data_IF_101027742767
#
_entry.id   IF_101027742767
#
_cell.length_a   1.000
_cell.length_b   1.000
_cell.length_c   1.000
_cell.angle_alpha   90.00
_cell.angle_beta   90.00
_cell.angle_gamma   90.00
#
_symmetry.space_group_name_H-M   'P 1'
#
loop_
_entity.id
_entity.type
_entity.pdbx_description
1 polymer ?
#
# COMPACT_ATOMS: atom_id res chain seq x y z
N UNK A 1 -7.18 9.78 -35.45
CA UNK A 1 -5.59 10.31 -34.95
C UNK A 1 -5.51 9.97 -33.84
N UNK A 2 -4.76 8.89 -33.18
CA UNK A 2 -5.04 8.54 -31.91
C UNK A 2 -4.06 9.48 -31.00
N UNK A 3 -4.08 10.26 -29.79
CA UNK A 3 -3.22 10.57 -29.41
C UNK A 3 -2.41 10.18 -28.68
N UNK A 4 -1.11 10.02 -28.64
CA UNK A 4 0.07 9.01 -27.67
C UNK A 4 0.11 9.57 -26.09
N UNK A 5 -0.66 8.43 -25.46
CA UNK A 5 -0.13 8.95 -24.04
C UNK A 5 1.16 9.10 -23.83
N UNK A 6 1.29 9.91 -23.00
CA UNK A 6 3.10 10.10 -22.45
C UNK A 6 3.13 8.40 -21.90
N UNK A 7 4.03 7.98 -21.98
CA UNK A 7 4.55 6.84 -21.17
C UNK A 7 5.47 7.65 -20.28
N UNK A 8 5.53 7.28 -19.01
CA UNK A 8 6.11 8.20 -18.11
C UNK A 8 7.31 7.10 -18.49
N UNK A 9 8.29 8.11 -19.56
CA UNK A 9 9.96 8.09 -19.92
C UNK A 9 10.69 7.55 -18.71
N UNK A 10 11.39 6.45 -18.99
CA UNK A 10 12.08 5.78 -17.71
C UNK A 10 12.84 6.61 -17.09
N UNK A 11 13.49 7.54 -17.89
CA UNK A 11 14.21 8.53 -16.75
C UNK A 11 13.65 8.95 -15.01
N UNK A 12 11.85 8.65 -15.46
CA UNK A 12 11.67 9.16 -14.04
C UNK A 12 11.81 8.30 -12.78
N UNK A 13 12.17 7.28 -13.25
CA UNK A 13 11.75 5.69 -12.26
C UNK A 13 12.68 6.07 -10.65
N UNK A 14 13.95 6.70 -10.99
CA UNK A 14 14.67 7.16 -9.93
C UNK A 14 14.36 7.76 -8.76
N UNK A 15 13.14 8.82 -8.81
CA UNK A 15 13.23 9.42 -7.74
C UNK A 15 11.62 8.96 -7.36
N UNK A 16 11.10 8.23 -6.15
CA UNK A 16 10.07 8.03 -5.19
C UNK A 16 9.90 9.47 -5.34
N UNK A 17 8.57 9.90 -5.38
CA UNK A 17 7.68 11.25 -4.80
C UNK A 17 7.08 11.32 -3.47
N UNK A 18 7.60 11.99 -2.71
CA UNK A 18 6.40 11.89 -1.09
C UNK A 18 5.33 11.37 -1.48
N UNK A 19 4.15 11.76 -2.57
CA UNK A 19 3.08 11.20 -2.87
C UNK A 19 3.16 9.45 -2.63
N UNK A 20 3.55 9.67 -3.77
CA UNK A 20 4.18 8.11 -4.36
C UNK A 20 4.56 7.34 -2.68
N UNK A 21 5.31 7.82 -1.89
CA UNK A 21 5.40 6.92 -0.81
C UNK A 21 4.20 7.21 0.30
N UNK A 22 3.55 8.39 0.46
CA UNK A 22 2.45 8.36 1.22
C UNK A 22 1.48 7.42 0.47
N UNK A 23 1.53 7.08 -0.64
CA UNK A 23 0.27 5.82 -0.72
C UNK A 23 0.69 4.38 -0.37
N UNK A 24 2.04 4.29 0.12
CA UNK A 24 2.46 3.04 1.18
C UNK A 24 1.61 3.46 2.44
N UNK A 25 2.05 4.34 2.91
CA UNK A 25 2.30 4.74 4.13
C UNK A 25 0.69 4.85 4.73
N UNK A 26 0.04 5.90 4.48
CA UNK A 26 -1.79 5.90 4.39
C UNK A 26 -2.56 4.62 4.43
N UNK A 27 -3.35 4.09 5.78
CA UNK A 27 -4.10 3.39 5.40
C UNK A 27 -5.79 3.86 4.96
N UNK A 28 -6.48 3.03 4.40
CA UNK A 28 -7.71 3.00 3.65
C UNK A 28 -8.42 3.82 5.02
N UNK A 29 -8.53 2.85 6.12
CA UNK A 29 -9.52 3.71 7.52
C UNK A 29 -8.97 5.24 8.12
N UNK A 30 -7.64 5.80 7.34
CA UNK A 30 -7.42 7.33 7.60
C UNK A 30 -8.11 8.34 6.66
N UNK A 31 -8.61 7.66 5.48
CA UNK A 31 -8.55 8.52 4.36
C UNK A 31 -9.98 8.31 3.60
N UNK A 32 -10.77 7.35 3.86
CA UNK A 32 -12.00 6.62 3.54
C UNK A 32 -13.47 7.28 4.17
N UNK A 33 -14.29 7.80 3.07
CA UNK A 33 -15.46 7.96 4.42
C UNK A 33 -15.99 6.89 5.00
N UNK A 34 -16.38 7.39 6.65
CA UNK A 34 -17.23 6.43 7.28
C UNK A 34 -18.57 6.83 7.56
N UNK A 35 -19.36 6.04 8.56
CA UNK A 35 -20.60 6.13 8.45
C UNK A 35 -21.52 6.37 6.86
N UNK A 36 -20.99 5.30 5.95
CA UNK A 36 -21.77 5.72 4.81
C UNK A 36 -23.15 5.30 4.53
N UNK A 37 -23.80 5.91 4.05
CA UNK A 37 -25.68 5.74 3.95
C UNK A 37 -26.06 3.76 3.12
N UNK A 38 -26.38 3.37 3.79
CA UNK A 38 -26.87 1.96 3.26
C UNK A 38 -28.26 1.63 2.61
N UNK A 39 -28.49 0.69 1.75
CA UNK A 39 -29.59 0.30 1.37
C UNK A 39 -29.91 -0.83 2.28
N UNK A 40 -31.20 -1.17 2.39
CA UNK A 40 -31.55 -2.56 2.65
C UNK A 40 -31.98 -3.48 1.53
N UNK A 41 -31.70 -4.94 1.11
CA UNK A 41 -31.61 -5.18 -0.10
C UNK A 41 -33.80 -5.14 -0.71
N UNK A 42 -34.32 -4.97 0.24
CA UNK A 42 -36.21 -5.24 0.05
C UNK A 42 -36.49 -4.26 -0.28
N UNK A 43 -35.49 -2.91 -0.29
CA UNK A 43 -36.02 -1.69 -0.13
C UNK A 43 -36.82 -1.25 -2.19
N UNK A 44 -37.56 -0.54 -1.92
CA UNK A 44 -37.96 -0.55 -3.53
C UNK A 44 -37.00 0.36 -4.04
N UNK A 45 -36.96 0.46 -5.60
CA UNK A 45 -36.59 1.32 -6.47
C UNK A 45 -36.82 2.68 -6.07
N UNK A 46 -38.17 2.87 -6.24
CA UNK A 46 -38.40 4.41 -6.22
C UNK A 46 -38.19 5.24 -4.69
N UNK A 47 -37.96 4.15 -4.24
CA UNK A 47 -37.60 4.71 -2.59
C UNK A 47 -36.02 4.73 -2.46
N UNK A 48 -35.34 4.08 -3.62
CA UNK A 48 -33.86 4.64 -3.67
C UNK A 48 -33.66 5.68 -4.34
N UNK A 49 -34.03 5.52 -5.34
CA UNK A 49 -34.38 6.64 -6.23
C UNK A 49 -34.41 8.28 -5.66
N UNK A 50 -35.34 8.35 -4.60
CA UNK A 50 -35.58 9.47 -3.96
C UNK A 50 -34.53 9.79 -2.96
N UNK A 51 -33.97 8.86 -2.53
CA UNK A 51 -32.68 8.56 -1.70
C UNK A 51 -31.51 9.01 -1.81
N UNK A 52 -31.01 8.82 -3.66
CA UNK A 52 -29.93 9.32 -4.43
C UNK A 52 -29.80 10.24 -4.40
N UNK A 53 -31.55 11.33 -5.16
CA UNK A 53 -31.95 12.49 -5.08
C UNK A 53 -31.53 13.72 -3.64
N UNK A 54 -32.17 12.48 -2.89
CA UNK A 54 -32.03 13.93 -1.70
C UNK A 54 -30.65 13.74 -0.91
N UNK A 55 -30.12 12.24 -0.81
CA UNK A 55 -28.62 12.71 -0.02
C UNK A 55 -27.49 12.82 -1.33
N UNK A 56 -28.26 13.38 -2.55
CA UNK A 56 -26.98 13.47 -3.83
C UNK A 56 -25.84 12.69 -3.99
N UNK A 57 -26.32 11.46 -4.03
CA UNK A 57 -25.03 10.09 -4.05
C UNK A 57 -25.69 9.70 -5.34
N UNK A 58 -24.62 9.33 -6.14
CA UNK A 58 -24.44 8.66 -7.25
C UNK A 58 -24.41 7.17 -7.19
N UNK A 59 -24.69 6.37 -5.80
CA UNK A 59 -24.27 4.93 -5.83
C UNK A 59 -24.48 5.05 -4.55
N UNK A 60 -25.18 3.41 -3.30
CA UNK A 60 -25.11 3.21 -1.76
C UNK A 60 -25.01 1.89 -2.36
N UNK A 61 -23.97 1.05 -1.06
CA UNK A 61 -23.97 -0.06 -1.12
C UNK A 61 -25.19 -0.51 -0.38
N UNK A 62 -25.40 -2.03 -0.73
CA UNK A 62 -26.70 -2.50 -0.44
C UNK A 62 -26.21 -3.78 0.63
N UNK A 63 -26.50 -3.64 2.20
CA UNK A 63 -26.22 -4.13 3.48
C UNK A 63 -27.38 -4.76 4.13
N UNK A 64 -27.30 -5.96 4.80
CA UNK A 64 -28.07 -6.33 5.80
C UNK A 64 -27.69 -7.16 6.73
N UNK A 65 -28.11 -6.57 8.26
CA UNK A 65 -27.29 -6.90 9.54
C UNK A 65 -25.87 -6.68 9.13
N UNK A 66 -25.58 -5.66 8.49
CA UNK A 66 -23.70 -4.67 8.92
C UNK A 66 -23.33 -5.69 7.61
N UNK A 67 -23.78 -6.74 7.26
CA UNK A 67 -23.02 -7.10 5.69
C UNK A 67 -23.19 -6.43 4.27
N UNK A 68 -22.46 -6.60 3.84
CA UNK A 68 -22.50 -6.33 2.56
C UNK A 68 -22.82 -7.40 1.43
N UNK A 69 -24.03 -7.31 0.66
CA UNK A 69 -24.47 -7.96 -0.22
C UNK A 69 -24.61 -7.22 -1.55
N UNK A 70 -24.04 -6.17 -2.03
CA UNK A 70 -24.09 -5.63 -3.35
C UNK A 70 -24.11 -4.29 -3.13
N UNK A 71 -23.61 -3.67 -4.34
CA UNK A 71 -24.02 -1.83 -4.52
C UNK A 71 -25.21 -1.35 -6.16
N UNK A 72 -25.59 -0.70 -5.23
CA UNK A 72 -26.81 -0.26 -6.13
C UNK A 72 -26.42 1.27 -6.68
N UNK A 73 -25.89 1.29 -8.57
CA UNK A 73 -25.67 2.64 -8.72
C UNK A 73 -26.79 3.32 -9.48
N UNK A 74 -26.47 4.67 -9.75
CA UNK A 74 -27.40 5.47 -10.47
C UNK A 74 -27.36 4.87 -12.17
N UNK A 75 -26.86 4.04 -12.66
CA UNK A 75 -26.78 3.38 -14.23
C UNK A 75 -27.82 2.36 -13.89
N UNK A 76 -28.04 1.36 -12.21
CA UNK A 76 -29.10 0.51 -12.15
C UNK A 76 -30.07 1.45 -11.75
N UNK A 77 -30.45 2.60 -10.98
CA UNK A 77 -31.77 3.22 -11.62
C UNK A 77 -32.25 3.50 -13.42
N UNK A 78 -31.66 3.98 -13.74
CA UNK A 78 -31.60 4.00 -15.27
C UNK A 78 -32.45 2.94 -15.47
N UNK A 79 -31.39 1.53 -15.32
CA UNK A 79 -32.05 0.52 -15.93
C UNK A 79 -33.20 0.06 -15.78
N UNK A 80 -33.73 -0.09 -14.54
CA UNK A 80 -34.94 0.20 -14.03
C UNK A 80 -36.12 1.09 -14.40
N UNK A 81 -35.42 2.14 -14.12
CA UNK A 81 -36.86 3.47 -15.28
C UNK A 81 -36.83 3.45 -16.71
N UNK A 82 -35.98 2.55 -17.73
CA UNK A 82 -36.18 2.20 -18.68
C UNK A 82 -37.03 1.03 -18.75
N UNK A 83 -37.11 0.46 -18.23
CA UNK A 83 -38.09 -1.09 -17.90
C UNK A 83 -39.52 -0.64 -17.23
N UNK A 84 -39.89 0.64 -16.49
CA UNK A 84 -40.91 0.99 -15.76
C UNK A 84 -40.93 0.13 -14.65
N UNK A 85 -39.69 -0.50 -14.13
CA UNK A 85 -39.79 -1.84 -13.03
C UNK A 85 -39.16 -0.98 -11.82
N UNK A 86 -40.41 0.51 -11.60
CA UNK A 86 -39.60 1.15 -9.98
C UNK A 86 -40.10 0.42 -8.58
N UNK A 87 -40.84 -0.11 -9.10
CA UNK A 87 -41.55 -1.29 -8.14
C UNK A 87 -40.81 -2.44 -7.66
N UNK A 88 -39.70 -3.01 -8.23
CA UNK A 88 -38.95 -4.03 -7.69
C UNK A 88 -38.25 -4.00 -6.82
N UNK A 89 -37.56 -4.84 -5.96
CA UNK A 89 -36.47 -4.41 -4.91
C UNK A 89 -35.44 -4.25 -5.19
N UNK A 90 -34.25 -3.56 -4.39
CA UNK A 90 -32.70 -3.47 -4.79
C UNK A 90 -32.36 -4.03 -5.12
N UNK A 91 -32.45 -5.33 -4.61
CA UNK A 91 -31.87 -6.70 -4.72
C UNK A 91 -32.02 -7.52 -6.26
N UNK A 92 -32.76 -7.21 -6.93
CA UNK A 92 -32.96 -7.60 -8.31
C UNK A 92 -31.72 -6.65 -9.43
N UNK A 93 -31.51 -5.39 -8.95
CA UNK A 93 -30.58 -4.81 -9.62
C UNK A 93 -29.25 -4.35 -9.34
N UNK A 94 -29.20 -4.81 -8.05
CA UNK A 94 -27.80 -4.53 -7.45
C UNK A 94 -26.72 -5.49 -7.82
N UNK A 95 -25.44 -4.89 -8.23
CA UNK A 95 -24.27 -5.49 -8.53
C UNK A 95 -24.05 -6.49 -7.36
N UNK A 96 -23.64 -7.80 -7.29
CA UNK A 96 -23.35 -9.02 -6.54
C UNK A 96 -21.71 -9.26 -6.50
N UNK A 97 -21.11 -9.28 -7.97
CA UNK A 97 -19.48 -9.43 -8.10
C UNK A 97 -18.78 -8.30 -7.38
N UNK A 98 -18.64 -7.83 -6.32
CA UNK A 98 -17.88 -6.81 -5.20
C UNK A 98 -16.34 -6.92 -5.63
N UNK A 99 -15.90 -5.93 -5.81
CA UNK A 99 -14.71 -5.66 -5.20
C UNK A 99 -14.27 -4.36 -4.38
N UNK A 100 -14.20 -5.14 -3.36
CA UNK A 100 -13.86 -4.67 -2.16
C UNK A 100 -12.55 -4.12 -1.65
N UNK A 101 -12.31 -3.42 -0.47
CA UNK A 101 -10.42 -3.24 0.11
C UNK A 101 -11.00 -3.21 1.59
N UNK A 102 -9.88 -3.86 2.28
CA UNK A 102 -9.55 -3.40 3.86
C UNK A 102 -9.54 -2.40 4.14
N UNK A 103 -10.03 -1.73 5.30
CA UNK A 103 -9.50 -0.71 6.10
C UNK A 103 -7.50 -0.06 6.57
N UNK A 104 -7.35 -1.62 6.78
CA UNK A 104 -5.86 -1.61 6.90
C UNK A 104 -4.84 -1.50 5.92
N UNK A 105 -5.49 -2.16 4.64
CA UNK A 105 -4.60 -1.89 3.50
C UNK A 105 -3.98 0.24 3.51
N UNK A 106 -2.62 0.01 2.41
CA UNK A 106 -2.39 0.84 2.35
C UNK A 106 -3.26 1.66 1.02
N UNK A 107 -3.31 3.02 0.77
CA UNK A 107 -3.71 3.90 0.08
C UNK A 107 -3.74 3.18 -1.28
N UNK A 108 -2.28 2.94 -1.57
CA UNK A 108 -1.38 2.40 -3.17
C UNK A 108 -2.42 1.15 -3.64
N UNK A 109 -3.30 0.27 -2.46
CA UNK A 109 -4.18 -0.84 -3.10
C UNK A 109 -5.32 -0.30 -3.60
N UNK A 110 -6.10 0.62 -2.79
CA UNK A 110 -6.92 1.63 -3.62
C UNK A 110 -6.82 1.83 -4.95
N UNK A 111 -5.39 2.86 -5.06
CA UNK A 111 -5.27 3.02 -6.51
C UNK A 111 -5.14 1.92 -7.13
N UNK A 112 -4.36 0.86 -7.22
CA UNK A 112 -4.03 -0.45 -7.85
C UNK A 112 -5.60 -0.85 -8.31
N UNK A 113 -6.17 -1.19 -7.66
CA UNK A 113 -7.91 -1.72 -7.91
C UNK A 113 -8.59 -0.33 -9.08
N UNK A 114 -8.09 0.84 -8.40
CA UNK A 114 -9.20 2.12 -9.77
C UNK A 114 -8.43 2.07 -10.61
N UNK A 115 -7.34 1.77 -10.89
CA UNK A 115 -6.28 1.74 -12.50
C UNK A 115 -6.74 -0.03 -12.99
N UNK A 116 -7.09 -1.17 -12.33
CA UNK A 116 -7.36 -2.33 -13.12
C UNK A 116 -8.52 -2.45 -13.51
N UNK A 117 -9.46 -1.90 -12.36
CA UNK A 117 -11.31 -1.71 -12.98
C UNK A 117 -11.47 -0.06 -13.05
N UNK A 118 -12.78 -0.15 -13.62
CA UNK A 118 -13.33 1.06 -14.44
C UNK A 118 -14.50 1.59 -12.96
N UNK A 119 -14.21 0.82 -11.44
CA UNK A 119 -14.54 1.82 -10.44
C UNK A 119 -14.79 2.72 -10.26
N UNK A 120 -15.29 3.85 -9.53
CA UNK A 120 -15.06 5.00 -8.95
C UNK A 120 -15.12 5.16 -7.46
N UNK A 121 -15.66 4.05 -7.04
CA UNK A 121 -15.96 3.85 -5.50
C UNK A 121 -15.20 2.56 -5.04
N UNK A 122 -14.73 1.83 -4.05
CA UNK A 122 -14.67 0.63 -3.73
C UNK A 122 -15.14 0.46 -2.14
N UNK A 123 -16.27 -0.20 -1.71
CA UNK A 123 -17.04 -0.57 -0.20
C UNK A 123 -15.13 -0.64 0.37
N UNK A 124 -15.19 -0.48 1.84
CA UNK A 124 -14.08 -1.01 2.98
C UNK A 124 -14.63 -1.59 3.78
N UNK A 125 -14.25 -3.07 3.86
CA UNK A 125 -14.75 -3.78 4.88
C UNK A 125 -13.69 -3.84 5.87
N UNK A 126 -14.04 -4.08 7.21
CA UNK A 126 -13.36 -4.96 8.15
C UNK A 126 -12.64 -6.45 8.32
N UNK A 127 -12.07 -6.64 9.33
CA UNK A 127 -11.76 -8.52 9.66
C UNK A 127 -12.86 -9.09 9.55
N UNK A 128 -13.98 -8.46 10.16
CA UNK A 128 -15.26 -9.45 10.17
C UNK A 128 -16.39 -9.26 8.98
N UNK A 129 -16.06 -8.72 8.08
CA UNK A 129 -16.23 -8.59 6.45
C UNK A 129 -17.86 -7.48 6.63
N UNK A 130 -17.86 -6.75 8.15
CA UNK A 130 -18.59 -5.81 7.88
C UNK A 130 -18.28 -4.66 7.15
N UNK A 131 -19.18 -3.76 6.73
CA UNK A 131 -19.14 -2.52 5.93
C UNK A 131 -18.77 -1.43 6.70
N UNK A 132 -17.79 -0.69 6.90
CA UNK A 132 -17.04 0.22 7.40
C UNK A 132 -17.03 1.47 7.12
N UNK A 133 -16.64 1.28 5.61
CA UNK A 133 -16.76 2.72 5.04
C UNK A 133 -16.59 2.59 3.56
N UNK A 134 -16.44 3.70 2.66
CA UNK A 134 -16.27 4.19 1.49
C UNK A 134 -14.84 4.44 1.14
N UNK A 135 -14.11 4.19 0.05
CA UNK A 135 -13.20 4.99 -0.40
C UNK A 135 -13.41 5.33 -1.71
N UNK A 136 -13.41 6.17 -2.31
CA UNK A 136 -12.87 7.06 -3.57
C UNK A 136 -11.79 7.79 -3.98
N UNK A 137 -11.74 7.70 -5.38
CA UNK A 137 -10.62 8.80 -5.91
C UNK A 137 -9.73 9.91 -5.33
N UNK A 138 -11.23 10.67 -4.81
CA UNK A 138 -11.01 12.14 -4.24
C UNK A 138 -10.82 12.19 -2.98
N UNK A 139 -11.38 11.36 -2.46
CA UNK A 139 -10.96 10.98 -0.80
C UNK A 139 -9.28 10.80 -0.76
N UNK A 140 -8.85 9.48 -1.62
CA UNK A 140 -7.66 9.47 -1.83
C UNK A 140 -6.72 10.74 -1.82
N UNK A 141 -7.11 11.70 -3.19
CA UNK A 141 -6.58 12.82 -3.11
C UNK A 141 -6.22 13.88 -2.05
N UNK A 142 -7.77 14.06 -1.24
CA UNK A 142 -8.10 14.51 0.05
C UNK A 142 -6.93 14.10 1.03
N UNK A 143 -6.74 12.88 1.31
CA UNK A 143 -5.88 12.13 2.32
C UNK A 143 -4.67 12.43 1.90
N UNK A 144 -3.78 12.50 0.71
CA UNK A 144 -2.66 12.58 0.07
C UNK A 144 -2.57 13.87 0.77
N UNK A 145 -2.91 15.13 0.05
CA UNK A 145 -2.96 15.99 0.42
C UNK A 145 -3.20 16.94 2.11
N UNK A 146 -3.93 16.23 2.83
CA UNK A 146 -3.81 16.40 4.31
C UNK A 146 -2.57 15.72 5.03
N UNK A 147 -1.85 14.97 4.02
CA UNK A 147 -0.70 13.92 4.71
C UNK A 147 0.49 14.96 4.44
N UNK A 148 0.39 15.46 3.13
CA UNK A 148 2.33 16.12 2.88
C UNK A 148 2.08 17.70 3.56
N UNK A 149 0.75 18.42 3.79
CA UNK A 149 0.99 19.25 5.04
C UNK A 149 1.51 19.03 6.34
N UNK A 150 1.56 17.83 6.79
CA UNK A 150 1.60 17.43 8.41
C UNK A 150 2.92 17.38 8.31
N UNK A 151 3.67 16.99 7.02
CA UNK A 151 5.39 16.08 7.72
C UNK A 151 6.27 18.27 7.09
N UNK A 152 6.05 18.55 6.76
CA UNK A 152 6.37 19.72 6.50
C UNK A 152 6.88 20.54 8.12
N UNK A 153 6.25 20.67 9.03
CA UNK A 153 6.59 20.85 10.22
C UNK A 153 7.55 19.62 11.29
N UNK A 154 7.42 19.08 10.42
CA UNK A 154 8.08 18.12 11.29
C UNK A 154 9.75 17.43 10.75
N UNK A 155 9.77 17.72 9.54
CA UNK A 155 11.52 17.57 9.00
C UNK A 155 12.49 18.59 9.37
N UNK A 156 12.15 19.69 9.56
CA UNK A 156 12.93 20.77 10.33
C UNK A 156 13.53 20.17 11.72
N UNK A 157 12.75 19.74 12.52
CA UNK A 157 13.33 19.74 14.16
C UNK A 157 14.33 18.42 14.23
N UNK A 158 13.91 17.32 13.31
CA UNK A 158 14.77 16.15 13.70
C UNK A 158 16.08 16.24 12.71
N UNK A 159 16.18 17.11 12.06
CA UNK A 159 17.60 17.06 10.52
C UNK A 159 18.77 17.82 11.75
N UNK A 160 18.54 18.34 12.89
CA UNK A 160 19.52 18.88 13.56
C UNK A 160 20.31 18.11 15.02
N UNK A 161 19.50 16.66 15.18
CA UNK A 161 19.77 16.30 16.37
C UNK A 161 20.50 14.76 15.77
N UNK A 162 20.59 14.41 14.45
CA UNK A 162 20.65 12.97 14.02
C UNK A 162 22.21 12.54 13.73
N UNK A 163 22.99 13.97 12.85
CA UNK A 163 24.03 14.18 12.26
C UNK A 163 25.49 13.17 13.29
N UNK A 164 25.41 13.36 14.31
CA UNK A 164 26.61 12.80 15.36
C UNK A 164 26.62 11.51 15.73
N UNK A 165 25.58 10.60 15.20
CA UNK A 165 25.47 9.23 15.78
C UNK A 165 26.58 8.49 15.61
N UNK A 166 27.15 8.49 14.14
CA UNK A 166 28.57 8.20 14.04
C UNK A 166 29.55 9.04 14.02
N UNK A 167 29.60 10.19 13.93
CA UNK A 167 30.80 10.77 14.17
C UNK A 167 31.53 10.68 15.58
N UNK A 168 31.08 10.30 16.75
CA UNK A 168 31.86 10.13 17.67
C UNK A 168 31.96 8.67 18.28
N UNK A 169 32.15 7.47 17.46
CA UNK A 169 32.40 6.16 17.25
C UNK A 169 33.30 5.75 17.21
N UNK A 170 34.65 6.14 17.25
CA UNK A 170 35.76 5.21 17.15
C UNK A 170 35.57 3.57 16.95
N UNK A 171 35.24 3.15 15.66
CA UNK A 171 35.52 2.26 15.17
C UNK A 171 36.06 1.43 14.02
N UNK A 172 36.62 0.67 13.54
CA UNK A 172 36.71 0.31 11.77
C UNK A 172 35.64 0.11 11.67
N UNK A 173 34.32 -0.27 11.90
CA UNK A 173 33.26 -0.09 11.45
C UNK A 173 32.09 0.08 12.14
N UNK A 174 31.29 0.77 11.88
CA UNK A 174 30.31 1.18 12.90
C UNK A 174 28.97 1.17 11.86
N UNK A 175 28.47 -0.20 12.60
CA UNK A 175 26.72 -0.11 11.76
C UNK A 175 25.50 -0.43 12.82
N UNK A 176 24.45 0.55 12.25
CA UNK A 176 23.47 0.26 13.70
C UNK A 176 22.40 -1.01 12.71
N UNK A 177 22.24 -2.30 13.44
CA UNK A 177 21.30 -3.14 12.80
C UNK A 177 20.17 -3.17 13.65
N UNK A 178 18.92 -3.21 12.45
CA UNK A 178 17.65 -2.77 13.55
C UNK A 178 16.86 -4.66 12.39
N UNK A 179 16.45 -5.51 13.38
CA UNK A 179 15.84 -6.58 13.58
C UNK A 179 13.98 -6.52 14.20
N UNK A 180 13.65 -7.20 12.91
CA UNK A 180 12.04 -7.26 13.37
C UNK A 180 11.40 -8.83 13.04
N UNK A 181 10.41 -9.19 13.68
CA UNK A 181 10.42 -10.74 13.46
C UNK A 181 8.82 -10.61 13.10
N UNK A 182 8.06 -10.98 11.81
CA UNK A 182 7.26 -10.47 10.97
C UNK A 182 6.14 -12.10 11.08
N UNK A 183 5.30 -11.67 11.73
CA UNK A 183 4.35 -13.31 12.02
C UNK A 183 3.46 -13.17 10.71
N UNK A 184 3.69 -14.51 10.00
CA UNK A 184 2.22 -14.80 9.14
C UNK A 184 0.84 -14.33 9.17
N UNK A 185 0.08 -13.64 8.28
CA UNK A 185 -1.13 -13.46 8.41
C UNK A 185 -1.11 -11.98 9.50
N UNK A 186 -0.55 -11.58 10.22
CA UNK A 186 -0.27 -9.87 10.73
C UNK A 186 -0.82 -8.66 9.73
N UNK A 187 -1.79 -8.75 9.29
CA UNK A 187 -1.61 -7.47 8.07
C UNK A 187 -1.99 -6.67 9.09
N UNK A 188 -2.81 -6.73 10.27
CA UNK A 188 -3.40 -5.48 11.15
C UNK A 188 -1.62 -4.84 11.11
N UNK A 189 -0.41 -5.29 11.73
CA UNK A 189 0.91 -4.76 12.21
C UNK A 189 1.79 -4.78 10.92
N UNK A 190 1.09 -5.18 9.65
CA UNK A 190 2.04 -4.73 8.37
C UNK A 190 2.58 -3.43 8.34
N UNK A 191 3.42 -3.76 8.06
CA UNK A 191 4.40 -2.11 7.35
C UNK A 191 5.15 -1.63 8.69
N UNK A 192 4.65 -2.04 10.05
CA UNK A 192 5.49 -1.32 11.34
C UNK A 192 6.47 -1.44 10.77
N UNK A 193 7.32 -2.23 10.42
CA UNK A 193 9.05 -2.29 10.60
C UNK A 193 9.56 -1.82 9.45
N UNK A 194 8.81 -1.16 8.13
CA UNK A 194 9.05 -0.55 7.33
C UNK A 194 9.01 0.86 7.51
N UNK A 195 7.89 1.34 8.52
CA UNK A 195 7.39 2.69 8.86
C UNK A 195 8.83 3.32 10.34
N UNK A 196 9.25 1.88 11.21
CA UNK A 196 9.84 2.11 12.23
C UNK A 196 11.44 2.48 11.58
N UNK A 197 11.85 1.20 10.53
CA UNK A 197 13.22 1.72 10.07
C UNK A 197 13.27 2.91 9.45
N UNK A 198 12.33 3.50 8.58
CA UNK A 198 12.03 5.05 8.21
C UNK A 198 12.25 5.80 8.71
N UNK A 199 11.63 6.33 10.02
CA UNK A 199 12.00 6.80 10.72
C UNK A 199 13.22 6.75 11.29
N UNK A 200 14.08 5.29 11.87
CA UNK A 200 15.37 5.32 12.46
C UNK A 200 16.69 6.26 11.00
N UNK A 201 16.53 6.13 9.94
CA UNK A 201 17.19 6.22 9.09
C UNK A 201 17.05 7.72 8.44
N UNK A 202 15.89 8.28 8.73
CA UNK A 202 15.82 10.03 8.92
C UNK A 202 15.97 10.73 10.33
N UNK A 203 15.96 9.82 11.58
CA UNK A 203 16.71 10.57 12.38
C UNK A 203 18.64 10.36 12.90
N UNK A 204 18.71 9.16 11.73
CA UNK A 204 20.65 9.19 11.38
C UNK A 204 20.98 10.26 9.84
N UNK A 205 19.99 10.92 9.50
CA UNK A 205 20.38 11.99 8.69
C UNK A 205 20.20 11.64 7.27
N UNK A 206 19.90 10.48 7.24
CA UNK A 206 19.34 9.93 5.71
C UNK A 206 18.84 10.92 4.71
N UNK A 207 19.14 10.60 3.58
CA UNK A 207 17.85 11.91 3.03
C UNK A 207 16.37 11.25 2.74
N UNK A 208 15.97 12.20 2.27
CA UNK A 208 14.32 11.95 2.66
C UNK A 208 13.95 10.71 1.63
N UNK A 209 14.67 11.03 0.22
CA UNK A 209 14.52 10.12 -1.16
C UNK A 209 15.15 8.75 -0.72
N UNK A 210 16.35 8.38 0.19
CA UNK A 210 16.86 7.38 0.55
C UNK A 210 15.62 6.42 1.42
N UNK A 211 15.38 7.61 2.84
CA UNK A 211 14.36 6.89 3.47
C UNK A 211 13.28 6.25 2.79
N UNK A 212 12.52 6.81 1.83
CA UNK A 212 11.54 6.39 0.89
C UNK A 212 11.52 5.48 0.15
N UNK A 213 12.68 5.36 -0.71
CA UNK A 213 13.48 4.06 -1.58
C UNK A 213 13.65 2.80 -0.34
N UNK A 214 14.14 3.20 0.97
CA UNK A 214 14.16 1.96 1.81
C UNK A 214 13.03 1.85 2.80
N UNK A 215 11.99 2.36 2.86
CA UNK A 215 10.67 2.01 3.44
C UNK A 215 9.93 1.26 2.76
N UNK A 216 9.87 1.63 1.34
CA UNK A 216 8.78 1.24 0.40
C UNK A 216 9.48 -0.48 0.24
N UNK A 217 10.76 -0.53 0.22
CA UNK A 217 10.96 -2.10 -0.23
C UNK A 217 10.83 -2.81 1.02
N UNK A 218 11.20 -2.18 1.83
CA UNK A 218 11.18 -3.06 3.15
C UNK A 218 9.36 -3.32 3.39
N UNK A 219 8.53 -2.48 2.97
CA UNK A 219 7.32 -2.61 3.41
C UNK A 219 7.06 -4.04 2.57
N UNK A 220 7.24 -3.98 1.11
CA UNK A 220 7.03 -5.32 -0.02
C UNK A 220 7.48 -6.49 0.39
N UNK A 221 9.01 -6.35 1.17
CA UNK A 221 9.07 -7.60 1.79
C UNK A 221 8.65 -8.28 2.67
N UNK A 222 8.46 -6.86 4.24
CA UNK A 222 7.37 -7.42 4.88
C UNK A 222 6.27 -7.95 5.04
N UNK A 223 5.58 -7.57 3.49
CA UNK A 223 3.99 -8.18 2.56
C UNK A 223 4.55 -9.24 2.59
N UNK A 224 5.17 -9.55 1.94
CA UNK A 224 6.05 -10.84 1.02
C UNK A 224 5.94 -12.00 2.36
N UNK A 225 6.80 -11.36 3.09
CA UNK A 225 6.90 -12.28 4.80
C UNK A 225 5.23 -13.11 5.51
N UNK A 226 4.26 -11.68 5.65
CA UNK A 226 3.09 -11.78 5.87
C UNK A 226 2.26 -13.03 4.72
N UNK A 227 2.81 -12.94 3.83
CA UNK A 227 1.46 -13.58 2.95
C UNK A 227 1.94 -14.67 2.79
N UNK A 228 3.52 -14.85 1.98
CA UNK A 228 3.66 -16.18 1.13
C UNK A 228 4.55 -17.32 2.02
N UNK A 229 5.01 -16.88 3.24
CA UNK A 229 5.67 -17.67 4.33
C UNK A 229 4.80 -19.11 5.14
N UNK A 230 5.64 -19.68 5.84
CA UNK A 230 4.67 -21.07 6.55
C UNK A 230 4.43 -20.37 8.13
N UNK A 231 5.68 -19.52 8.39
CA UNK A 231 5.63 -19.03 10.01
C UNK A 231 5.66 -17.46 10.24
N UNK A 232 5.98 -16.91 9.22
CA UNK A 232 6.43 -15.73 9.22
C UNK A 232 7.79 -15.67 8.68
N UNK A 233 9.11 -14.54 9.28
CA UNK A 233 10.20 -14.46 8.99
C UNK A 233 10.66 -13.12 9.59
N UNK A 234 12.28 -13.06 9.33
CA UNK A 234 12.78 -11.95 10.36
C UNK A 234 12.88 -10.58 9.37
N UNK A 235 12.99 -9.37 9.20
CA UNK A 235 13.81 -8.04 8.60
C UNK A 235 15.29 -7.80 9.34
N UNK A 236 16.09 -7.52 8.75
CA UNK A 236 17.62 -7.30 8.98
C UNK A 236 17.92 -6.10 8.41
N UNK A 237 17.83 -4.69 9.17
CA UNK A 237 18.38 -3.67 8.42
C UNK A 237 19.53 -3.07 9.05
N UNK A 238 20.48 -3.25 8.20
CA UNK A 238 22.28 -3.22 8.81
C UNK A 238 22.53 -1.36 8.09
N UNK A 239 22.88 -0.43 8.63
CA UNK A 239 22.84 0.68 8.22
C UNK A 239 25.03 1.30 8.71
N UNK A 240 24.80 1.25 7.54
CA UNK A 240 26.40 1.56 7.35
C UNK A 240 26.87 3.12 6.98
N UNK A 241 27.62 3.99 6.86
CA UNK A 241 27.84 5.09 6.38
C UNK A 241 27.72 5.32 4.86
N UNK A 242 27.81 4.37 4.74
CA UNK A 242 27.76 4.23 2.89
C UNK A 242 27.04 3.40 1.98
N UNK A 243 26.31 2.99 3.00
CA UNK A 243 25.20 1.48 2.47
C UNK A 243 24.35 1.40 3.87
N UNK A 244 23.08 1.15 3.22
CA UNK A 244 21.96 0.24 3.95
C UNK A 244 21.90 -1.38 3.20
N UNK A 245 22.24 -2.59 3.89
CA UNK A 245 21.95 -3.16 3.52
C UNK A 245 20.19 -3.81 4.66
N UNK A 246 19.61 -4.62 3.46
CA UNK A 246 18.36 -4.97 4.08
C UNK A 246 18.47 -6.77 3.62
N UNK A 247 17.98 -7.30 4.71
CA UNK A 247 17.47 -8.66 4.56
C UNK A 247 16.03 -9.38 4.83
N UNK A 248 15.59 -9.99 4.11
CA UNK A 248 14.36 -10.39 4.77
C UNK A 248 14.44 -12.10 4.26
N UNK A 249 13.95 -12.59 5.52
CA UNK A 249 14.18 -14.41 5.55
C UNK A 249 13.19 -14.73 5.72
N UNK A 250 12.85 -16.13 5.43
CA UNK A 250 11.92 -16.78 5.84
C UNK A 250 12.11 -18.31 5.82
N UNK A 251 12.24 -19.32 6.61
CA UNK A 251 11.74 -20.74 6.68
C UNK A 251 10.97 -21.39 5.72
N UNK A 252 10.41 -20.49 4.54
CA UNK A 252 9.09 -21.12 4.43
C UNK A 252 9.16 -21.95 2.81
N UNK A 253 7.85 -21.76 2.07
CA UNK A 253 8.24 -23.28 1.28
C UNK A 253 9.24 -22.78 -0.16
N UNK A 254 9.70 -21.79 0.24
CA UNK A 254 10.30 -21.10 -0.55
C UNK A 254 9.89 -20.90 -2.02
N UNK A 255 10.59 -20.15 -3.21
CA UNK A 255 9.83 -19.61 -4.53
C UNK A 255 10.10 -21.27 -5.52
N UNK A 256 9.31 -21.51 -6.15
CA UNK A 256 9.21 -22.58 -7.18
C UNK A 256 10.09 -22.06 -8.40
N UNK A 257 9.88 -20.55 -8.73
CA UNK A 257 10.14 -20.27 -10.01
C UNK A 257 10.44 -18.90 -10.03
N UNK A 258 11.60 -18.74 -9.64
CA UNK A 258 12.37 -17.38 -9.46
C UNK A 258 11.89 -15.99 -10.31
N UNK A 259 11.59 -16.73 -11.46
CA UNK A 259 11.99 -15.76 -12.66
C UNK A 259 10.68 -15.51 -12.72
N UNK A 260 9.74 -16.44 -12.76
CA UNK A 260 8.07 -15.89 -13.16
C UNK A 260 7.52 -15.22 -11.57
N UNK A 261 8.57 -15.44 -10.55
CA UNK A 261 8.09 -14.26 -9.07
C UNK A 261 8.20 -13.41 -9.30
N UNK A 262 9.21 -12.71 -10.58
CA UNK A 262 10.09 -11.71 -11.11
C UNK A 262 9.29 -10.91 -11.90
N UNK A 263 8.10 -11.23 -12.42
CA UNK A 263 7.03 -11.11 -13.25
C UNK A 263 5.91 -10.21 -12.60
N UNK A 264 5.75 -8.85 -12.96
CA UNK A 264 4.93 -8.02 -12.94
C UNK A 264 3.34 -8.67 -12.69
N UNK A 265 2.38 -8.84 -11.59
CA UNK A 265 1.17 -9.41 -12.04
C UNK A 265 1.19 -11.46 -10.95
N UNK A 266 2.65 -11.67 -11.36
CA UNK A 266 2.28 -12.99 -11.06
C UNK A 266 2.67 -12.81 -9.27
N UNK A 267 1.72 -13.87 -8.87
CA UNK A 267 1.41 -14.17 -7.45
C UNK A 267 0.88 -15.50 -6.97
N UNK A 268 1.64 -15.99 -6.07
CA UNK A 268 1.17 -17.00 -5.38
C UNK A 268 0.05 -16.88 -4.17
N UNK A 269 -0.44 -16.09 -4.06
CA UNK A 269 -1.22 -15.45 -2.83
C UNK A 269 -2.44 -16.29 -2.75
N UNK A 270 -3.45 -16.78 -2.17
CA UNK A 270 -4.35 -17.48 -2.22
C UNK A 270 -5.36 -16.33 -2.02
N UNK A 271 -6.56 -16.81 -2.99
CA UNK A 271 -7.69 -15.96 -2.95
C UNK A 271 -8.20 -15.86 -2.00
N UNK A 272 -8.39 -15.95 -0.83
CA UNK A 272 -8.76 -15.55 0.36
C UNK A 272 -7.62 -14.26 0.59
N UNK A 273 -6.11 -13.93 0.61
CA UNK A 273 -5.40 -12.93 0.51
C UNK A 273 -5.45 -11.76 -0.37
N UNK A 274 -5.88 -12.59 -1.90
CA UNK A 274 -6.40 -11.30 -2.37
C UNK A 274 -7.43 -10.72 -2.78
N UNK A 275 -8.36 -11.44 -2.04
CA UNK A 275 -9.67 -10.87 -1.47
C UNK A 275 -9.72 -9.98 -0.39
N UNK A 276 -8.65 -9.87 0.47
CA UNK A 276 -8.21 -8.69 1.45
C UNK A 276 -7.31 -8.11 0.38
N UNK A 277 -7.40 -7.94 -0.32
CA UNK A 277 -6.40 -6.27 -1.36
C UNK A 277 -5.07 -7.01 -1.47
N UNK A 278 -4.18 -7.51 -1.02
CA UNK A 278 -2.78 -8.08 -1.35
C UNK A 278 -2.61 -9.24 -2.21
N UNK A 279 -1.16 -9.42 -2.46
CA UNK A 279 -0.76 -10.37 -3.50
C UNK A 279 -1.21 -9.95 -5.04
N UNK A 280 -1.33 -8.87 -5.25
CA UNK A 280 -1.68 -8.29 -6.51
C UNK A 280 -0.37 -8.77 -7.09
N UNK A 281 0.89 -9.31 -6.57
CA UNK A 281 2.20 -10.07 -8.12
C UNK A 281 3.01 -8.45 -8.19
N UNK A 282 2.94 -7.47 -7.63
CA UNK A 282 4.22 -6.26 -8.00
C UNK A 282 5.03 -6.40 -6.83
N UNK A 283 5.15 -7.21 -5.53
CA UNK A 283 5.77 -6.57 -4.55
C UNK A 283 7.80 -6.49 -4.55
N UNK A 284 7.93 -7.58 -5.73
CA UNK A 284 9.13 -7.80 -5.94
C UNK A 284 9.97 -7.05 -7.15
N UNK A 285 8.39 -6.86 -7.88
CA UNK A 285 9.01 -5.67 -8.78
C UNK A 285 9.64 -4.27 -8.35
N UNK A 286 9.01 -3.59 -7.21
CA UNK A 286 8.33 -2.83 -6.99
C UNK A 286 9.97 -2.63 -5.90
N UNK A 287 10.17 -3.85 -5.41
CA UNK A 287 11.30 -3.44 -4.46
C UNK A 287 12.89 -3.42 -5.34
N UNK A 288 12.79 -4.54 -6.01
CA UNK A 288 13.60 -3.89 -7.67
C UNK A 288 13.85 -2.88 -8.08
N UNK A 289 12.84 -1.64 -8.26
CA UNK A 289 12.85 -0.52 -8.59
C UNK A 289 13.14 0.95 -7.46
N UNK A 290 13.08 0.28 -6.25
CA UNK A 290 13.54 0.53 -4.89
C UNK A 290 14.81 0.58 -4.57
N UNK A 291 15.57 -0.35 -5.13
CA UNK A 291 17.19 -1.08 -4.41
C UNK A 291 18.02 -0.66 -5.63
N UNK A 292 19.25 -0.30 -5.08
CA UNK A 292 20.19 -0.74 -6.16
C UNK A 292 21.00 -1.66 -6.43
N UNK A 293 20.71 -2.54 -5.29
CA UNK A 293 21.12 -3.95 -6.13
C UNK A 293 19.65 -5.06 -4.86
N UNK A 294 19.98 -6.34 -5.66
CA UNK A 294 18.23 -7.01 -5.11
C UNK A 294 19.17 -8.27 -5.52
N UNK A 295 19.16 -9.13 -5.10
CA UNK A 295 19.45 -11.19 -4.92
C UNK A 295 18.69 -11.72 -3.94
N UNK A 296 17.55 -12.61 -4.27
CA UNK A 296 16.63 -13.58 -4.11
C UNK A 296 17.24 -14.73 -4.21
N UNK A 297 17.04 -15.62 -3.25
CA UNK A 297 17.50 -16.93 -3.28
C UNK A 297 17.01 -17.63 -2.21
N UNK A 298 16.15 -18.58 -3.18
CA UNK A 298 15.39 -19.69 -2.50
C UNK A 298 15.36 -20.64 -2.75
N UNK A 299 14.79 -22.01 -2.39
CA UNK A 299 14.66 -23.51 -2.17
C UNK A 299 13.57 -24.12 -1.40
N UNK A 300 12.84 -24.82 -1.65
CA UNK A 300 12.04 -25.94 -0.81
C UNK A 300 12.86 -26.48 0.77
N UNK A 301 13.81 -25.84 0.60
CA UNK A 301 14.72 -26.68 1.74
C UNK A 301 15.14 -25.70 2.90
N UNK A 302 15.55 -24.23 2.62
CA UNK A 302 16.21 -23.16 3.14
C UNK A 302 15.24 -22.15 3.16
N UNK A 303 14.08 -22.33 2.59
CA UNK A 303 13.14 -21.15 2.52
C UNK A 303 13.57 -20.18 1.42
N UNK A 304 12.84 -18.74 1.82
CA UNK A 304 13.95 -17.70 1.06
C UNK A 304 14.44 -16.62 1.68
N UNK A 305 15.45 -16.09 1.18
CA UNK A 305 16.50 -15.12 1.52
C UNK A 305 16.59 -14.05 0.18
N UNK A 306 16.06 -13.07 0.87
CA UNK A 306 15.76 -11.41 -0.13
C UNK A 306 17.13 -10.54 0.52
N UNK A 307 17.90 -10.31 0.04
CA UNK A 307 19.12 -9.70 -0.20
C UNK A 307 18.86 -7.95 -0.99
N UNK A 308 19.06 -7.42 -0.36
CA UNK A 308 18.64 -5.78 -0.76
C UNK A 308 19.57 -4.80 -0.56
N UNK A 309 20.25 -4.06 -1.17
CA UNK A 309 21.52 -3.00 -0.98
C UNK A 309 20.58 -1.68 -1.74
N UNK A 310 20.83 -0.58 -0.77
CA UNK A 310 20.99 0.64 -0.77
C UNK A 310 22.31 1.29 -0.55
N UNK A 311 22.79 2.03 -1.94
CA UNK A 311 24.22 2.92 -1.45
C UNK A 311 23.68 4.01 -1.09
N UNK A 312 24.68 4.55 -0.10
CA UNK A 312 24.50 6.09 0.16
C UNK A 312 25.68 7.17 -0.40
N UNK A 313 25.09 8.07 -1.10
CA UNK A 313 26.22 8.53 -2.26
C UNK A 313 26.84 9.33 -1.10
N UNK A 314 28.34 9.47 -1.05
CA UNK A 314 29.17 10.18 -0.45
C UNK A 314 29.11 11.75 -0.40
N UNK A 315 27.88 12.18 0.69
CA UNK A 315 27.91 13.69 0.78
C UNK A 315 29.53 14.15 0.26
N UNK A 316 29.11 15.11 -0.68
CA UNK A 316 30.45 16.01 -1.18
C UNK A 316 30.90 16.35 0.18
N UNK A 317 32.07 15.97 0.43
CA UNK A 317 33.01 17.16 1.24
C UNK A 317 32.97 19.06 0.47
N UNK A 318 32.55 19.01 0.95
CA UNK A 318 31.73 20.77 0.75
C UNK A 318 33.74 21.48 1.03
N UNK A 319 34.61 21.74 -0.29
CA UNK A 319 35.70 21.85 0.33
C UNK A 319 35.90 23.40 0.59
N UNK A 320 34.54 23.94 1.29
CA UNK A 320 34.68 25.77 1.22
C UNK A 320 34.50 25.75 2.62
N UNK A 321 35.07 25.40 3.85
CA UNK A 321 35.50 25.70 5.46
C UNK A 321 36.55 25.18 5.74
N UNK A 322 37.42 25.79 5.03
CA UNK A 322 38.45 26.50 5.42
C UNK A 322 39.35 27.09 4.63
N UNK A 323 39.19 29.07 5.07
CA UNK A 323 39.62 30.17 4.64
C UNK A 323 38.65 31.54 5.45
#
# INVERSE_FOLDING_TARGET
MAAKSPLISDENAENITRVEELAYELRIREVMTKNVFCLEPDTVMEVALDTFQMERISGAPVTSGGKLLGILSIEDLIHALRESNLTASVREYMTTDLVVIREFDPVVEALKTFYQTNFGRLPVLNESDELVGIITKGDITNGLLNALQRDYQAEELIRYRASHLFEDIVSARTSLILRYSIKKGDFVHGGNASSNIKRALLRLGASPQIARRCGIAIYEAEMNLIIHTNHGGTIRAEIEPHKITMEAYDDGPGIEDVELAMKPGYSTATNEVREMGFGAGMGLVNIKRCVDEMKLISSKERGTNLFMILYLESTDHNPNTIG
#
